data_IF_512537290392
#
_entry.id   IF_512537290392
#
_cell.length_a   1.000
_cell.length_b   1.000
_cell.length_c   1.000
_cell.angle_alpha   90.00
_cell.angle_beta   90.00
_cell.angle_gamma   90.00
#
_symmetry.space_group_name_H-M   'P 1'
#
loop_
_entity.id
_entity.type
_entity.pdbx_description
1 polymer ?
#
# COMPACT_ATOMS: atom_id res chain seq x y z
N UNK A 1 7.57 -10.98 16.00
CA UNK A 1 7.98 -10.14 15.52
C UNK A 1 7.90 -8.65 15.91
N UNK A 2 8.62 -7.72 15.14
CA UNK A 2 8.62 -6.68 15.88
C UNK A 2 8.15 -5.27 14.23
N UNK A 3 8.25 -4.03 14.59
CA UNK A 3 7.51 -3.08 13.72
C UNK A 3 8.93 -2.89 12.80
N UNK A 4 9.75 -2.88 13.54
CA UNK A 4 11.17 -2.47 12.47
C UNK A 4 11.14 -3.60 11.27
N UNK A 5 10.98 -4.89 11.91
CA UNK A 5 11.02 -5.98 11.05
C UNK A 5 10.25 -5.79 9.86
N UNK A 6 8.88 -5.54 10.37
CA UNK A 6 7.28 -5.70 9.16
C UNK A 6 7.96 -4.28 8.66
N UNK A 7 8.63 -3.10 8.98
CA UNK A 7 9.13 -2.06 8.17
C UNK A 7 10.34 -2.60 6.98
N UNK A 8 10.91 -3.42 7.34
CA UNK A 8 12.20 -3.86 6.50
C UNK A 8 11.27 -4.73 4.84
N UNK A 9 10.45 -5.55 5.78
CA UNK A 9 9.89 -5.96 4.70
C UNK A 9 8.69 -5.57 3.69
N UNK A 10 8.04 -4.64 4.07
CA UNK A 10 7.50 -3.42 3.05
C UNK A 10 8.31 -2.59 2.69
N UNK A 11 9.32 -2.51 3.11
CA UNK A 11 10.85 -1.38 2.20
C UNK A 11 10.99 -2.85 1.27
N UNK A 12 11.42 -4.00 1.10
CA UNK A 12 12.10 -4.79 0.43
C UNK A 12 11.10 -5.07 -0.59
N UNK A 13 9.55 -5.45 -0.63
CA UNK A 13 9.02 -5.88 -1.35
C UNK A 13 8.06 -4.44 -2.11
N UNK A 14 8.32 -3.34 -1.31
CA UNK A 14 7.77 -1.66 -2.02
C UNK A 14 6.08 -1.58 -1.51
N UNK A 15 5.15 -2.78 -2.20
CA UNK A 15 3.83 -2.50 -2.31
C UNK A 15 3.59 -4.28 -1.58
N UNK A 16 2.89 -4.38 -0.42
CA UNK A 16 2.01 -5.32 -0.02
C UNK A 16 0.41 -4.80 0.84
N UNK A 17 0.34 -6.42 0.62
CA UNK A 17 -1.41 -6.08 0.97
C UNK A 17 -1.42 -6.02 2.82
N UNK A 18 -2.33 -5.42 3.09
CA UNK A 18 -2.39 -5.61 4.54
C UNK A 18 -2.73 -6.73 5.22
N UNK A 19 -3.78 -7.73 4.56
CA UNK A 19 -4.51 -9.30 5.05
C UNK A 19 -5.11 -9.84 4.14
N UNK A 20 -5.53 -9.31 2.77
CA UNK A 20 -6.34 -9.82 1.55
C UNK A 20 -5.58 -10.36 0.87
N UNK A 21 -5.73 -11.83 0.19
CA UNK A 21 -4.95 -12.69 -1.03
C UNK A 21 -5.01 -11.72 -2.20
N UNK A 22 -4.05 -11.60 -2.63
CA UNK A 22 -3.53 -10.96 -4.07
C UNK A 22 -2.22 -11.06 -4.65
N UNK A 23 -2.07 -10.42 -5.33
CA UNK A 23 -0.68 -10.54 -6.45
C UNK A 23 0.45 -10.27 -5.69
N UNK A 24 0.34 -9.20 -4.23
CA UNK A 24 1.55 -9.08 -4.10
C UNK A 24 1.35 -9.97 -1.70
N UNK A 25 2.21 -9.64 -1.59
CA UNK A 25 2.41 -10.10 -0.54
C UNK A 25 1.65 -9.42 1.03
N UNK A 26 1.28 -10.31 1.72
CA UNK A 26 0.75 -9.80 2.69
C UNK A 26 1.58 -9.71 4.13
N UNK A 27 1.24 -8.76 4.85
CA UNK A 27 1.76 -8.23 5.47
C UNK A 27 1.33 -9.06 7.52
N UNK A 28 -0.03 -9.40 7.22
CA UNK A 28 -0.42 -10.11 8.22
C UNK A 28 0.10 -11.26 8.22
N UNK A 29 0.49 -11.69 7.49
CA UNK A 29 0.94 -13.36 6.98
C UNK A 29 2.63 -13.28 7.28
N UNK A 30 3.39 -12.64 7.11
CA UNK A 30 4.84 -11.82 7.27
C UNK A 30 4.65 -11.97 8.78
N UNK A 31 3.80 -10.90 9.52
CA UNK A 31 4.06 -11.14 10.92
C UNK A 31 3.21 -12.40 11.73
N UNK A 32 2.35 -13.26 11.07
CA UNK A 32 1.99 -14.34 12.09
C UNK A 32 2.98 -15.26 11.71
N UNK A 33 3.96 -14.96 10.66
CA UNK A 33 5.12 -16.58 10.27
C UNK A 33 4.41 -17.60 9.51
N UNK A 34 3.03 -17.59 9.37
CA UNK A 34 2.26 -18.55 8.35
C UNK A 34 1.43 -18.09 7.65
N UNK A 35 0.50 -18.43 6.92
CA UNK A 35 -0.02 -18.23 5.76
C UNK A 35 -1.91 -18.54 6.81
N UNK A 36 -2.21 -17.03 6.83
CA UNK A 36 -3.53 -17.02 7.55
C UNK A 36 -4.82 -17.20 6.84
N UNK A 37 -5.54 -18.61 6.63
CA UNK A 37 -6.33 -18.98 5.91
C UNK A 37 -7.80 -18.31 6.22
N UNK A 38 -8.45 -17.45 7.02
CA UNK A 38 -9.45 -16.69 7.44
C UNK A 38 -9.56 -15.46 8.02
N UNK A 39 -9.95 -14.80 8.66
CA UNK A 39 -9.84 -14.03 9.43
C UNK A 39 -8.94 -13.49 10.22
N UNK A 40 -7.74 -12.71 9.83
CA UNK A 40 -6.74 -12.35 10.33
C UNK A 40 -6.66 -12.25 12.39
N UNK A 41 -8.21 -11.53 12.53
CA UNK A 41 -8.74 -10.85 13.97
C UNK A 41 -8.87 -12.30 14.73
N UNK A 42 -9.30 -13.61 14.08
CA UNK A 42 -9.40 -14.79 14.82
C UNK A 42 -8.21 -15.49 15.19
N UNK A 43 -7.04 -15.01 14.97
CA UNK A 43 -5.49 -16.00 14.94
C UNK A 43 -5.36 -15.71 16.14
N UNK A 44 -4.42 -16.46 16.47
CA UNK A 44 -3.67 -16.60 17.79
C UNK A 44 -2.92 -15.33 17.93
N UNK A 45 -2.23 -14.76 17.17
CA UNK A 45 -0.95 -13.80 16.87
C UNK A 45 -1.67 -12.10 16.91
N UNK A 46 -3.47 -12.11 16.70
CA UNK A 46 -4.07 -11.11 16.12
C UNK A 46 -3.72 -9.47 16.94
N UNK A 47 -3.40 -10.21 18.08
CA UNK A 47 -2.81 -9.02 18.69
C UNK A 47 -2.19 -8.11 18.54
N UNK A 48 -0.64 -9.35 17.94
CA UNK A 48 0.90 -8.71 17.54
C UNK A 48 0.49 -8.19 16.22
N UNK A 49 -0.44 -8.84 15.16
CA UNK A 49 -0.82 -7.88 14.04
C UNK A 49 -1.19 -6.91 14.33
N UNK A 50 -1.94 -6.70 14.86
CA UNK A 50 -3.23 -5.69 15.47
C UNK A 50 -1.76 -4.17 15.63
N UNK A 51 -1.24 -4.33 16.94
CA UNK A 51 0.14 -3.52 17.81
C UNK A 51 1.06 -3.05 16.65
N UNK A 52 1.04 -3.75 15.57
CA UNK A 52 2.38 -3.61 14.16
C UNK A 52 1.62 -2.90 13.17
N UNK A 53 0.48 -2.83 12.91
CA UNK A 53 -0.53 -2.44 11.95
C UNK A 53 -0.23 -1.26 12.34
N UNK A 54 -0.74 -0.90 13.65
CA UNK A 54 -0.89 0.46 14.41
C UNK A 54 0.55 1.49 14.12
N UNK A 55 1.41 1.00 14.69
CA UNK A 55 2.90 1.25 14.43
C UNK A 55 3.30 1.99 13.03
N UNK A 56 2.88 0.88 11.98
CA UNK A 56 3.07 0.98 10.71
C UNK A 56 2.69 1.65 10.21
N UNK A 57 1.26 2.14 11.04
CA UNK A 57 0.35 3.57 10.30
C UNK A 57 0.72 4.76 10.47
N UNK A 58 1.15 4.61 11.35
CA UNK A 58 1.67 6.21 12.06
C UNK A 58 3.12 6.86 11.29
N UNK A 59 3.55 5.61 10.44
CA UNK A 59 4.88 6.12 9.64
C UNK A 59 4.78 6.73 8.57
N UNK A 60 5.64 7.90 8.58
CA UNK A 60 5.56 8.70 7.62
C UNK A 60 5.78 8.42 6.00
N UNK A 61 6.68 7.22 6.53
CA UNK A 61 7.50 6.04 5.18
C UNK A 61 6.16 5.74 4.15
N UNK A 62 5.17 5.81 4.80
CA UNK A 62 3.81 4.82 4.94
C UNK A 62 2.79 5.46 4.13
N UNK A 63 2.11 5.02 2.89
CA UNK A 63 0.75 5.14 2.17
C UNK A 63 0.04 3.87 2.46
N UNK A 64 -0.95 4.12 3.09
CA UNK A 64 -2.16 3.40 2.98
C UNK A 64 -3.17 3.40 2.16
N UNK A 65 -3.33 2.60 1.50
CA UNK A 65 -4.87 3.03 0.41
C UNK A 65 -5.50 1.86 -0.05
N UNK A 66 -6.44 1.84 -0.82
CA UNK A 66 -7.51 1.08 -1.56
C UNK A 66 -7.05 0.76 -2.84
N UNK A 67 -5.77 0.03 -3.44
CA UNK A 67 -5.08 0.15 -4.60
C UNK A 67 -5.18 -1.40 -5.37
N UNK A 68 -4.43 -2.47 -5.22
CA UNK A 68 -4.76 -3.71 -5.49
C UNK A 68 -5.88 -4.26 -5.54
N UNK A 69 -6.48 -4.93 -6.92
CA UNK A 69 -7.76 -4.85 -7.16
C UNK A 69 -8.76 -4.46 -5.90
N UNK A 70 -8.59 -2.86 -5.67
CA UNK A 70 -9.33 -2.41 -4.21
C UNK A 70 -8.95 -2.41 -2.91
N UNK A 71 -7.89 -3.71 -2.49
CA UNK A 71 -7.63 -4.13 -1.46
C UNK A 71 -6.93 -3.04 -0.64
N UNK A 72 -6.91 -2.70 0.73
CA UNK A 72 -6.42 -2.18 1.88
C UNK A 72 -4.72 -2.68 1.42
N UNK A 73 -4.00 -1.87 0.80
CA UNK A 73 -2.89 -2.04 0.64
C UNK A 73 -1.62 -1.15 1.21
N UNK A 74 -0.73 -1.23 1.33
CA UNK A 74 0.62 -0.53 2.06
C UNK A 74 1.86 -0.69 1.43
N UNK A 75 2.12 0.90 0.82
CA UNK A 75 3.01 1.31 -0.08
C UNK A 75 3.96 2.33 0.73
N UNK A 76 5.49 1.16 0.23
CA UNK A 76 6.55 2.13 1.29
C UNK A 76 7.10 3.42 0.34
N UNK A 77 7.16 4.48 0.32
CA UNK A 77 7.43 5.98 0.27
C UNK A 77 8.40 5.54 -1.05
N UNK A 78 9.43 4.82 -0.96
CA UNK A 78 10.29 4.71 -2.62
C UNK A 78 9.77 4.52 -3.40
N UNK A 79 8.61 4.22 -3.63
CA UNK A 79 7.60 3.89 -4.97
C UNK A 79 6.59 4.98 -4.56
N UNK A 80 6.80 5.74 -4.27
CA UNK A 80 5.67 6.79 -4.31
C UNK A 80 6.23 8.07 -5.57
N UNK A 81 7.01 8.48 -5.89
CA UNK A 81 7.43 8.73 -7.48
C UNK A 81 6.65 7.84 -8.01
N UNK A 82 6.80 6.61 -8.10
CA UNK A 82 6.21 5.69 -9.73
C UNK A 82 5.23 5.59 -9.64
N UNK A 83 4.97 5.75 -8.42
CA UNK A 83 3.08 5.16 -8.17
C UNK A 83 2.37 6.83 -8.77
N UNK A 84 3.08 8.62 -8.00
CA UNK A 84 2.21 8.84 -8.51
C UNK A 84 2.71 9.58 -10.04
N UNK A 85 3.92 9.23 -10.92
CA UNK A 85 4.53 8.99 -12.07
C UNK A 85 2.85 8.47 -13.21
N UNK A 86 2.55 7.34 -12.54
CA UNK A 86 1.19 6.14 -13.02
C UNK A 86 0.31 6.56 -12.48
N UNK A 87 -0.29 7.26 -11.86
CA UNK A 87 -1.34 7.89 -11.12
C UNK A 87 -2.64 8.25 -12.07
N UNK A 88 -2.51 8.41 -13.25
CA UNK A 88 -3.54 8.29 -14.71
C UNK A 88 -4.32 6.91 -14.39
N UNK A 89 -3.53 5.86 -14.69
CA UNK A 89 -3.80 4.12 -14.20
C UNK A 89 -4.69 4.02 -13.63
N UNK A 90 -4.90 4.34 -12.64
CA UNK A 90 -5.90 3.98 -11.34
C UNK A 90 -6.79 5.70 -10.85
N UNK A 91 -8.17 5.26 -10.49
CA UNK A 91 -8.97 5.90 -10.25
C UNK A 91 -8.78 6.77 -9.09
N UNK A 92 -8.85 7.92 -8.90
CA UNK A 92 -8.25 8.92 -7.62
C UNK A 92 -9.03 8.28 -6.15
N UNK A 93 -9.82 7.70 -6.23
CA UNK A 93 -10.40 7.18 -4.43
C UNK A 93 -9.28 5.76 -4.52
N UNK A 94 -8.89 4.77 -5.09
CA UNK A 94 -7.52 4.32 -4.98
C UNK A 94 -6.37 4.33 -4.74
N UNK A 95 -6.29 5.81 -4.90
CA UNK A 95 -5.13 6.59 -4.31
C UNK A 95 -5.50 7.46 -2.96
N UNK A 96 -6.77 7.17 -2.82
CA UNK A 96 -6.55 7.96 -1.40
C UNK A 96 -6.08 7.61 0.05
N UNK A 97 -5.67 8.26 0.31
CA UNK A 97 -4.40 7.72 2.07
C UNK A 97 -5.90 7.33 2.67
N UNK A 98 -5.70 6.63 2.97
CA UNK A 98 -6.59 5.77 3.91
C UNK A 98 -6.17 6.01 5.78
N UNK A 99 -6.09 6.19 6.56
CA UNK A 99 -5.93 6.71 8.34
C UNK A 99 -6.63 6.21 8.94
N UNK A 100 -6.40 4.76 9.34
CA UNK A 100 -7.79 3.85 10.29
C UNK A 100 -7.04 5.20 11.75
N UNK A 101 -7.53 6.03 12.33
CA UNK A 101 -7.75 6.50 13.60
C UNK A 101 -8.44 5.85 14.54
N UNK A 102 -8.13 5.83 15.65
CA UNK A 102 -8.77 4.85 16.45
C UNK A 102 -8.93 5.84 17.52
N UNK A 103 -10.29 5.85 17.78
CA UNK A 103 -10.55 6.52 19.50
C UNK A 103 -10.47 5.43 20.30
N UNK A 104 -10.50 7.08 21.72
CA UNK A 104 -10.41 6.18 22.89
C UNK A 104 -11.67 4.82 23.32
N UNK A 105 -12.68 4.76 22.52
CA UNK A 105 -14.07 4.11 23.03
C UNK A 105 -13.42 3.01 21.71
N UNK A 106 -12.68 2.90 21.13
CA UNK A 106 -12.78 1.59 20.42
C UNK A 106 -13.55 1.59 18.98
N UNK A 107 -14.02 2.88 18.45
CA UNK A 107 -14.42 3.09 17.38
C UNK A 107 -13.36 3.41 16.52
N UNK A 108 -13.34 2.67 15.28
CA UNK A 108 -12.12 3.18 14.11
C UNK A 108 -12.69 4.31 12.99
N UNK A 109 -12.20 5.61 13.34
CA UNK A 109 -12.76 6.29 11.71
C UNK A 109 -11.66 6.24 11.15
N UNK A 110 -12.39 6.62 10.12
CA UNK A 110 -11.31 6.22 8.80
C UNK A 110 -11.02 7.53 8.43
N UNK A 111 -9.87 8.23 8.56
CA UNK A 111 -10.00 9.57 8.18
C UNK A 111 -8.96 9.57 6.44
N UNK A 112 -10.00 9.97 5.17
CA UNK A 112 -9.65 10.00 3.77
C UNK A 112 -9.14 11.03 3.49
N UNK A 113 -7.47 11.23 3.15
CA UNK A 113 -6.84 12.37 2.23
C UNK A 113 -7.15 12.17 1.32
N UNK A 114 -7.99 12.75 0.18
CA UNK A 114 -7.83 12.17 -1.47
C UNK A 114 -6.61 12.58 -1.87
N UNK A 115 -6.30 11.72 -3.34
CA UNK A 115 -5.38 12.12 -3.96
C UNK A 115 -5.87 13.40 -4.83
N UNK A 116 -4.76 14.42 -5.27
CA UNK A 116 -2.83 14.37 -4.79
C UNK A 116 -2.74 15.38 -3.56
N UNK A 117 -3.65 15.37 -2.61
CA UNK A 117 -3.44 16.03 -1.31
C UNK A 117 -2.25 15.47 -0.18
N UNK A 118 -2.32 14.20 -0.23
CA UNK A 118 -1.32 13.43 0.59
C UNK A 118 0.06 13.59 -0.24
N UNK A 119 0.02 13.82 -1.09
CA UNK A 119 1.69 13.50 -1.69
C UNK A 119 2.26 14.96 -1.68
N UNK A 120 3.46 14.51 -0.90
CA UNK A 120 4.61 15.29 -0.62
C UNK A 120 5.30 16.38 -1.93
N UNK A 121 5.68 17.57 -2.31
CA UNK A 121 6.17 18.42 -3.16
C UNK A 121 6.84 18.03 -3.76
N UNK A 122 8.02 17.00 -3.14
CA UNK A 122 9.18 17.03 -3.48
C UNK A 122 9.36 15.28 -4.10
N UNK A 123 7.95 14.51 -3.65
CA UNK A 123 7.51 13.44 -4.60
C UNK A 123 6.98 13.68 -5.82
N UNK A 124 6.45 14.51 -6.26
CA UNK A 124 5.95 14.96 -7.50
C UNK A 124 7.08 15.44 -8.12
N UNK A 125 7.88 16.57 -7.54
CA UNK A 125 8.85 16.67 -9.06
C UNK A 125 10.21 15.27 -9.32
N UNK A 126 10.22 14.39 -8.21
CA UNK A 126 10.29 13.12 -8.46
C UNK A 126 9.45 12.26 -9.55
N UNK A 127 8.06 12.28 -9.23
CA UNK A 127 7.70 11.85 -10.21
C UNK A 127 7.98 12.27 -11.98
N UNK A 128 7.78 13.82 -11.78
CA UNK A 128 7.91 14.47 -13.15
C UNK A 128 8.99 13.99 -14.12
N UNK A 129 10.36 13.39 -12.79
CA UNK A 129 11.94 13.00 -13.66
C UNK A 129 11.26 12.07 -14.41
N UNK A 130 10.57 10.68 -13.61
CA UNK A 130 10.60 9.52 -14.25
C UNK A 130 9.89 9.21 -15.55
N UNK A 131 10.39 8.03 -16.13
CA UNK A 131 9.66 7.68 -17.22
C UNK A 131 8.62 6.49 -16.94
N UNK A 132 7.38 6.98 -17.88
CA UNK A 132 6.20 5.94 -16.84
C UNK A 132 6.57 4.20 -17.23
N UNK A 133 7.32 3.97 -17.52
CA UNK A 133 7.92 2.41 -18.24
C UNK A 133 8.95 2.13 -16.82
N UNK A 134 9.47 3.07 -16.64
CA UNK A 134 10.39 2.53 -15.30
C UNK A 134 9.71 3.05 -14.50
N UNK A 135 8.39 3.80 -14.01
CA UNK A 135 7.70 3.64 -12.97
C UNK A 135 6.92 2.19 -12.94
N UNK A 136 5.99 2.04 -13.84
CA UNK A 136 5.62 0.78 -14.58
C UNK A 136 6.25 -0.57 -13.66
N UNK A 137 7.83 -0.31 -14.27
CA UNK A 137 8.89 -1.42 -13.85
C UNK A 137 9.18 -1.33 -12.38
N UNK A 138 9.14 -0.11 -11.35
CA UNK A 138 9.28 -0.11 -10.53
C UNK A 138 8.22 -0.23 -8.91
N UNK A 139 7.13 -0.84 -9.62
CA UNK A 139 6.01 -0.96 -9.12
C UNK A 139 5.42 -2.42 -9.15
N UNK A 140 6.08 -2.97 -10.48
CA UNK A 140 6.29 -4.87 -10.47
C UNK A 140 4.86 -4.67 -11.24
N UNK A 141 4.73 -6.03 -11.51
CA UNK A 141 3.38 -6.48 -12.65
C UNK A 141 2.22 -6.55 -11.77
N UNK A 142 2.06 -6.21 -10.68
CA UNK A 142 0.25 -5.87 -10.29
C UNK A 142 -0.08 -4.49 -10.95
N UNK A 143 0.84 -3.46 -11.36
CA UNK A 143 0.80 -2.13 -11.96
C UNK A 143 0.91 -2.08 -13.17
N UNK A 144 0.83 -3.04 -14.10
CA UNK A 144 0.82 -2.80 -15.74
C UNK A 144 -0.23 -1.97 -16.20
N UNK A 145 0.43 -1.44 -16.97
CA UNK A 145 -0.12 -0.95 -18.13
C UNK A 145 -1.06 -1.80 -19.01
N UNK A 146 -2.17 -1.94 -18.84
CA UNK A 146 -3.16 -2.54 -20.09
C UNK A 146 -1.83 -2.75 -21.66
N UNK A 147 -1.61 -3.92 -21.94
CA UNK A 147 -0.57 -3.84 -23.21
C UNK A 147 -1.76 -2.73 -24.68
N UNK A 148 -0.77 -1.98 -24.77
CA UNK A 148 -1.06 -1.12 -26.10
C UNK A 148 -2.32 -2.21 -27.39
N UNK A 149 -3.32 -2.14 -26.80
CA UNK A 149 -4.00 -2.91 -28.02
C UNK A 149 -3.38 -2.23 -29.23
N UNK A 150 -3.54 -3.62 -30.31
CA UNK A 150 -2.94 -3.50 -31.32
C UNK A 150 -4.08 -2.41 -32.41
N UNK A 151 -4.00 -1.60 -33.25
CA UNK A 151 -4.30 -0.74 -34.22
C UNK A 151 -5.07 -1.26 -34.86
N UNK A 152 -6.47 -1.27 -34.68
CA UNK A 152 -7.01 -2.07 -36.30
C UNK A 152 -6.56 -1.46 -37.00
N UNK A 153 -6.35 -2.54 -38.54
CA UNK A 153 -6.10 -1.95 -39.48
C UNK A 153 -6.86 -1.67 -40.43
#
# INVERSE_FOLDING_TARGET
MTADQAMAFIREHGVVLASAKGSVPRLADFIAGESIKGSWWAHPKSREIFAIFQEIGESPDILICRLVNGKVTIVHRRLWPALVRVAHLFQANQLAQVHQEHTSSGHHVSRELSYPKWVPPQVIEEAQRLGEQEACSALGAWATLPEKAPKPT
#
